data_IF_111250716854
#
_entry.id   IF_111250716854
#
_cell.length_a   1.000
_cell.length_b   1.000
_cell.length_c   1.000
_cell.angle_alpha   90.00
_cell.angle_beta   90.00
_cell.angle_gamma   90.00
#
_symmetry.space_group_name_H-M   'P 1'
#
loop_
_entity.id
_entity.type
_entity.pdbx_description
1 polymer ?
2 non-polymer ?
3 non-polymer ?
4 non-polymer ?
5 non-polymer ?
6 water ?
#
# COMPACT_ATOMS: atom_id res chain seq x y z
N UNK A 1 20.42 28.81 -7.13
CA UNK A 1 21.47 28.92 -6.06
C UNK A 1 21.59 27.57 -5.34
N UNK A 2 20.45 26.92 -5.10
CA UNK A 2 20.40 25.65 -4.37
C UNK A 2 20.85 24.45 -5.19
N UNK A 3 20.60 24.45 -6.51
CA UNK A 3 21.06 23.36 -7.39
C UNK A 3 22.14 23.80 -8.42
N UNK A 4 22.78 24.93 -8.15
CA UNK A 4 23.90 25.42 -8.94
C UNK A 4 25.18 25.12 -8.20
N UNK A 5 26.15 24.55 -8.91
CA UNK A 5 27.40 24.16 -8.29
C UNK A 5 28.36 25.37 -8.13
N UNK A 6 28.78 25.66 -6.90
CA UNK A 6 29.77 26.71 -6.64
C UNK A 6 31.16 26.10 -6.51
N UNK A 7 31.26 24.89 -5.97
CA UNK A 7 32.51 24.17 -5.93
C UNK A 7 32.28 22.66 -5.79
N UNK A 8 33.11 21.87 -6.46
CA UNK A 8 33.12 20.43 -6.32
C UNK A 8 34.54 19.98 -6.05
N UNK A 9 34.76 19.08 -5.09
CA UNK A 9 36.09 18.50 -4.94
C UNK A 9 36.10 17.09 -4.39
N UNK A 10 37.21 16.40 -4.59
CA UNK A 10 37.35 15.07 -4.05
C UNK A 10 37.98 15.23 -2.66
N UNK A 11 37.52 14.43 -1.69
CA UNK A 11 37.92 14.54 -0.29
C UNK A 11 38.13 13.17 0.32
N UNK A 12 38.78 13.11 1.48
CA UNK A 12 38.85 11.88 2.29
C UNK A 12 39.56 10.81 1.51
N UNK A 13 40.81 11.09 1.17
CA UNK A 13 41.60 10.18 0.35
C UNK A 13 40.95 9.96 -1.01
N UNK A 14 40.24 10.98 -1.50
CA UNK A 14 39.45 10.95 -2.75
C UNK A 14 38.30 9.89 -2.84
N UNK A 15 37.85 9.43 -1.67
CA UNK A 15 36.72 8.49 -1.54
C UNK A 15 35.36 9.14 -1.45
N UNK A 16 35.33 10.46 -1.43
CA UNK A 16 34.10 11.24 -1.25
C UNK A 16 34.16 12.45 -2.22
N UNK A 17 33.04 12.86 -2.80
CA UNK A 17 32.96 14.14 -3.48
C UNK A 17 32.09 15.05 -2.65
N UNK A 18 32.55 16.27 -2.44
CA UNK A 18 31.77 17.29 -1.74
C UNK A 18 31.39 18.34 -2.74
N UNK A 19 30.11 18.71 -2.76
CA UNK A 19 29.63 19.81 -3.56
C UNK A 19 29.20 20.93 -2.61
N UNK A 20 29.69 22.14 -2.87
CA UNK A 20 29.20 23.34 -2.20
C UNK A 20 28.28 24.00 -3.23
N UNK A 21 26.99 24.09 -2.92
CA UNK A 21 25.98 24.68 -3.78
C UNK A 21 26.03 26.19 -3.59
N UNK A 22 25.37 26.91 -4.50
CA UNK A 22 25.43 28.37 -4.45
C UNK A 22 24.64 29.00 -3.30
N UNK A 23 23.69 28.25 -2.74
CA UNK A 23 23.02 28.64 -1.49
C UNK A 23 23.88 28.38 -0.23
N UNK A 24 25.14 28.01 -0.42
CA UNK A 24 26.10 27.76 0.65
C UNK A 24 25.94 26.40 1.38
N UNK A 25 24.91 25.61 1.06
CA UNK A 25 24.84 24.24 1.64
C UNK A 25 25.82 23.28 0.97
N UNK A 26 26.17 22.20 1.66
CA UNK A 26 27.13 21.25 1.15
C UNK A 26 26.49 19.87 1.03
N UNK A 27 26.88 19.08 0.03
CA UNK A 27 26.42 17.68 -0.12
C UNK A 27 27.63 16.77 -0.32
N UNK A 28 27.52 15.53 0.17
CA UNK A 28 28.59 14.53 0.09
C UNK A 28 28.09 13.29 -0.66
N UNK A 29 28.94 12.74 -1.53
CA UNK A 29 28.62 11.62 -2.41
C UNK A 29 29.76 10.63 -2.42
N UNK A 30 29.55 9.40 -1.90
CA UNK A 30 30.68 8.50 -1.88
C UNK A 30 31.15 8.17 -3.28
N UNK A 31 32.45 8.03 -3.47
CA UNK A 31 33.00 7.71 -4.76
C UNK A 31 32.50 6.40 -5.35
N UNK A 32 32.35 5.38 -4.52
CA UNK A 32 31.83 4.08 -4.99
C UNK A 32 30.40 4.19 -5.52
N UNK A 33 29.57 5.01 -4.87
CA UNK A 33 28.20 5.26 -5.31
C UNK A 33 28.18 6.00 -6.67
N UNK A 34 29.05 6.99 -6.83
CA UNK A 34 29.15 7.69 -8.10
C UNK A 34 29.54 6.75 -9.22
N UNK A 35 30.59 5.97 -9.01
CA UNK A 35 31.02 5.01 -10.06
C UNK A 35 29.91 3.99 -10.39
N UNK A 36 29.27 3.49 -9.32
CA UNK A 36 28.11 2.56 -9.46
C UNK A 36 27.01 3.14 -10.32
N UNK A 37 26.88 4.46 -10.28
CA UNK A 37 25.77 5.11 -10.95
C UNK A 37 26.15 6.01 -12.10
N UNK A 38 27.30 5.73 -12.70
CA UNK A 38 27.71 6.39 -13.93
C UNK A 38 26.61 6.26 -14.99
N UNK A 39 26.15 7.39 -15.55
CA UNK A 39 25.08 7.32 -16.56
C UNK A 39 25.50 7.07 -17.99
N UNK A 40 26.77 6.77 -18.27
CA UNK A 40 27.20 6.59 -19.64
C UNK A 40 26.57 5.32 -20.23
N UNK A 41 26.60 5.19 -21.54
CA UNK A 41 25.94 4.08 -22.23
C UNK A 41 26.60 2.72 -21.97
N UNK A 42 27.86 2.71 -21.50
CA UNK A 42 28.48 1.46 -21.06
C UNK A 42 27.82 0.93 -19.78
N UNK A 43 27.48 1.84 -18.88
CA UNK A 43 27.08 1.51 -17.53
C UNK A 43 25.62 1.53 -17.33
N UNK A 44 24.88 2.08 -18.29
CA UNK A 44 23.50 2.45 -18.07
C UNK A 44 22.71 2.41 -19.36
N UNK A 45 21.60 1.67 -19.36
CA UNK A 45 20.80 1.46 -20.54
C UNK A 45 19.64 2.44 -20.52
N UNK A 46 19.75 3.49 -21.32
CA UNK A 46 18.84 4.60 -21.19
C UNK A 46 17.40 4.25 -21.56
N UNK A 47 17.23 3.37 -22.54
CA UNK A 47 15.90 3.00 -22.98
C UNK A 47 15.13 2.30 -21.84
N UNK A 48 15.85 1.57 -20.96
CA UNK A 48 15.26 0.84 -19.82
C UNK A 48 15.35 1.63 -18.52
N UNK A 49 16.10 2.72 -18.51
CA UNK A 49 16.41 3.43 -17.27
C UNK A 49 16.92 2.43 -16.20
N UNK A 50 17.93 1.65 -16.57
CA UNK A 50 18.44 0.58 -15.72
C UNK A 50 19.95 0.47 -15.79
N UNK A 51 20.56 -0.06 -14.73
CA UNK A 51 22.00 -0.21 -14.64
C UNK A 51 22.46 -1.46 -15.39
N UNK A 52 23.44 -1.30 -16.28
CA UNK A 52 24.12 -2.41 -16.96
C UNK A 52 25.39 -2.83 -16.19
N UNK A 53 26.03 -1.85 -15.55
CA UNK A 53 27.20 -2.13 -14.73
C UNK A 53 26.97 -3.30 -13.75
N UNK A 54 27.88 -4.26 -13.78
CA UNK A 54 27.81 -5.38 -12.85
C UNK A 54 28.50 -5.02 -11.54
N UNK A 55 28.06 -5.67 -10.45
CA UNK A 55 28.73 -5.57 -9.16
C UNK A 55 30.19 -5.97 -9.31
N UNK A 56 30.41 -6.97 -10.15
CA UNK A 56 31.74 -7.53 -10.39
C UNK A 56 32.65 -6.48 -11.03
N UNK A 57 32.09 -5.47 -11.67
CA UNK A 57 32.93 -4.40 -12.28
C UNK A 57 33.25 -3.27 -11.32
N UNK A 58 32.70 -3.30 -10.11
CA UNK A 58 32.81 -2.20 -9.19
C UNK A 58 33.91 -2.44 -8.15
N UNK A 59 34.93 -1.57 -8.15
CA UNK A 59 35.95 -1.55 -7.11
C UNK A 59 35.39 -0.82 -5.91
N UNK A 60 35.08 -1.55 -4.85
CA UNK A 60 34.47 -0.96 -3.67
C UNK A 60 35.41 0.00 -2.93
N UNK A 61 36.71 -0.07 -3.21
CA UNK A 61 37.72 0.82 -2.61
C UNK A 61 38.12 1.98 -3.53
N UNK A 62 37.32 2.19 -4.58
CA UNK A 62 37.60 3.18 -5.57
C UNK A 62 37.66 4.58 -4.99
N UNK A 63 38.55 5.35 -5.57
CA UNK A 63 38.66 6.80 -5.38
C UNK A 63 38.56 7.55 -6.70
N UNK A 64 38.19 8.82 -6.62
CA UNK A 64 38.19 9.73 -7.78
C UNK A 64 39.62 10.04 -8.25
N UNK A 65 39.96 9.81 -9.52
CA UNK A 65 41.30 10.15 -9.97
C UNK A 65 41.40 11.67 -10.33
N UNK A 66 40.40 12.20 -11.03
CA UNK A 66 40.35 13.63 -11.33
C UNK A 66 38.93 14.11 -11.40
N UNK A 67 38.77 15.39 -11.15
CA UNK A 67 37.47 16.01 -11.19
C UNK A 67 37.59 17.45 -11.67
N UNK A 68 36.70 17.83 -12.59
CA UNK A 68 36.42 19.22 -12.95
C UNK A 68 34.89 19.45 -12.96
N UNK A 69 34.47 20.71 -12.97
CA UNK A 69 33.06 21.02 -12.86
C UNK A 69 32.75 22.37 -13.45
N UNK A 70 31.49 22.59 -13.78
CA UNK A 70 31.01 23.92 -14.09
C UNK A 70 29.77 24.06 -13.22
N UNK A 71 28.95 25.08 -13.47
CA UNK A 71 27.78 25.31 -12.63
C UNK A 71 26.72 24.21 -12.66
N UNK A 72 26.70 23.42 -13.72
CA UNK A 72 25.66 22.46 -13.95
C UNK A 72 26.10 20.98 -13.97
N UNK A 73 27.39 20.69 -14.07
CA UNK A 73 27.87 19.32 -14.18
C UNK A 73 29.19 19.12 -13.50
N UNK A 74 29.43 17.87 -13.07
CA UNK A 74 30.74 17.39 -12.66
C UNK A 74 31.27 16.40 -13.68
N UNK A 75 32.56 16.44 -13.94
CA UNK A 75 33.18 15.57 -14.91
C UNK A 75 34.32 14.84 -14.19
N UNK A 76 34.25 13.50 -14.11
CA UNK A 76 35.15 12.71 -13.30
C UNK A 76 35.94 11.71 -14.10
N UNK A 77 37.22 11.59 -13.79
CA UNK A 77 38.01 10.47 -14.29
C UNK A 77 38.31 9.49 -13.16
N UNK A 78 38.27 8.23 -13.53
CA UNK A 78 38.48 7.16 -12.58
C UNK A 78 39.88 6.52 -12.75
N UNK A 79 40.40 5.88 -11.69
CA UNK A 79 41.73 5.28 -11.80
C UNK A 79 41.93 4.40 -13.04
N UNK A 80 40.90 3.69 -13.50
CA UNK A 80 41.10 2.81 -14.67
C UNK A 80 40.80 3.46 -16.01
N UNK A 81 40.72 4.79 -16.01
CA UNK A 81 40.42 5.63 -17.19
C UNK A 81 38.95 5.66 -17.63
N UNK A 82 38.06 5.02 -16.90
CA UNK A 82 36.65 5.28 -17.14
C UNK A 82 36.34 6.76 -16.86
N UNK A 83 35.34 7.27 -17.57
CA UNK A 83 35.00 8.68 -17.49
C UNK A 83 33.51 8.84 -17.20
N UNK A 84 33.15 9.77 -16.31
CA UNK A 84 31.72 9.97 -15.95
C UNK A 84 31.29 11.46 -15.86
N UNK A 85 30.07 11.77 -16.30
CA UNK A 85 29.47 13.10 -16.14
C UNK A 85 28.21 12.98 -15.31
N UNK A 86 28.05 13.86 -14.33
CA UNK A 86 26.86 13.93 -13.51
C UNK A 86 26.27 15.32 -13.52
N UNK A 87 24.95 15.38 -13.64
CA UNK A 87 24.20 16.64 -13.71
C UNK A 87 23.88 17.18 -12.32
N UNK A 88 23.94 18.51 -12.15
CA UNK A 88 23.74 19.08 -10.83
C UNK A 88 22.38 18.74 -10.19
N UNK A 89 21.32 18.79 -10.98
CA UNK A 89 19.98 18.54 -10.46
C UNK A 89 19.82 17.09 -10.04
N UNK A 90 20.38 16.17 -10.83
CA UNK A 90 20.34 14.73 -10.49
C UNK A 90 21.06 14.52 -9.17
N UNK A 91 22.21 15.17 -9.03
CA UNK A 91 23.00 15.09 -7.81
C UNK A 91 22.22 15.67 -6.61
N UNK A 92 21.63 16.84 -6.81
CA UNK A 92 20.96 17.55 -5.73
C UNK A 92 19.85 16.70 -5.13
N UNK A 93 19.07 16.07 -6.01
CA UNK A 93 17.92 15.26 -5.63
C UNK A 93 18.31 14.05 -4.77
N UNK A 94 19.48 13.47 -5.08
CA UNK A 94 19.99 12.25 -4.42
C UNK A 94 20.94 12.52 -3.26
N UNK A 95 21.02 13.78 -2.81
CA UNK A 95 21.83 14.16 -1.65
C UNK A 95 21.56 13.25 -0.45
N UNK A 96 22.62 12.79 0.18
CA UNK A 96 22.52 11.84 1.28
C UNK A 96 22.17 12.42 2.66
N UNK A 97 21.95 13.73 2.77
CA UNK A 97 21.45 14.29 4.00
C UNK A 97 20.09 13.67 4.37
N UNK A 98 19.82 13.64 5.66
CA UNK A 98 18.59 13.03 6.13
C UNK A 98 17.40 13.76 5.53
N UNK A 99 17.47 15.08 5.51
CA UNK A 99 16.36 15.89 4.98
C UNK A 99 16.10 15.62 3.53
N UNK A 100 17.16 15.58 2.72
CA UNK A 100 16.96 15.36 1.27
C UNK A 100 16.46 13.95 1.00
N UNK A 101 16.97 12.96 1.73
CA UNK A 101 16.51 11.56 1.54
C UNK A 101 15.04 11.39 1.94
N UNK A 102 14.64 11.98 3.07
CA UNK A 102 13.28 11.87 3.56
C UNK A 102 12.30 12.54 2.60
N UNK A 103 12.69 13.69 2.08
CA UNK A 103 11.85 14.38 1.16
C UNK A 103 11.56 13.56 -0.10
N UNK A 104 12.60 12.96 -0.63
CA UNK A 104 12.47 12.15 -1.80
C UNK A 104 11.59 10.91 -1.49
N UNK A 105 11.82 10.24 -0.36
CA UNK A 105 10.93 9.12 0.05
C UNK A 105 9.44 9.50 0.13
N UNK A 106 9.15 10.69 0.65
CA UNK A 106 7.77 11.13 0.66
C UNK A 106 7.20 11.20 -0.73
N UNK A 107 7.99 11.67 -1.68
CA UNK A 107 7.57 11.86 -3.06
C UNK A 107 7.35 10.53 -3.76
N UNK A 108 8.13 9.53 -3.38
CA UNK A 108 8.00 8.21 -3.95
C UNK A 108 6.83 7.43 -3.34
N UNK A 109 6.58 7.57 -2.03
CA UNK A 109 5.69 6.60 -1.32
C UNK A 109 4.43 7.17 -0.69
N UNK A 110 4.21 8.48 -0.82
CA UNK A 110 3.00 9.14 -0.32
C UNK A 110 2.62 8.68 1.09
N UNK A 111 3.54 8.84 2.06
CA UNK A 111 3.26 8.36 3.39
C UNK A 111 2.17 9.12 4.15
N UNK A 112 1.73 10.30 3.70
CA UNK A 112 0.73 11.07 4.48
C UNK A 112 -0.50 10.23 4.81
N UNK A 113 -0.93 10.29 6.07
CA UNK A 113 -1.94 9.41 6.59
C UNK A 113 -2.87 10.19 7.51
N UNK A 114 -4.17 10.05 7.33
CA UNK A 114 -5.10 10.72 8.21
C UNK A 114 -5.99 9.71 8.90
N UNK A 115 -5.74 9.50 10.18
CA UNK A 115 -6.47 8.56 11.00
C UNK A 115 -7.86 9.11 11.28
N UNK A 116 -8.82 8.20 11.44
CA UNK A 116 -10.20 8.61 11.71
C UNK A 116 -10.93 7.59 12.58
N UNK A 117 -11.99 8.07 13.24
CA UNK A 117 -13.00 7.28 13.95
C UNK A 117 -14.40 7.53 13.41
N UNK A 118 -15.38 7.51 14.31
CA UNK A 118 -16.80 7.69 13.93
C UNK A 118 -17.14 9.01 13.26
N UNK A 119 -16.22 9.99 13.38
CA UNK A 119 -16.39 11.33 12.78
C UNK A 119 -16.07 11.39 11.29
N UNK A 120 -15.65 10.27 10.72
CA UNK A 120 -15.34 10.24 9.29
C UNK A 120 -16.42 10.87 8.38
N UNK A 121 -15.94 11.75 7.50
CA UNK A 121 -16.71 12.28 6.41
C UNK A 121 -16.23 11.46 5.24
N UNK A 122 -17.09 10.59 4.72
CA UNK A 122 -16.67 9.65 3.69
C UNK A 122 -16.29 10.36 2.38
N UNK A 123 -14.97 10.35 2.03
CA UNK A 123 -14.57 11.02 0.79
C UNK A 123 -15.34 10.42 -0.39
N UNK A 124 -15.85 11.26 -1.29
CA UNK A 124 -16.79 10.81 -2.30
C UNK A 124 -16.49 11.55 -3.60
N UNK A 125 -16.40 10.79 -4.69
CA UNK A 125 -16.25 11.33 -6.03
C UNK A 125 -17.22 10.68 -6.99
N UNK A 126 -17.37 11.29 -8.17
CA UNK A 126 -18.18 10.72 -9.24
C UNK A 126 -17.38 9.68 -10.04
N UNK A 127 -18.04 8.56 -10.34
CA UNK A 127 -17.44 7.40 -11.02
C UNK A 127 -16.97 7.72 -12.43
N UNK A 128 -17.88 8.22 -13.26
CA UNK A 128 -17.51 8.58 -14.63
C UNK A 128 -16.43 9.64 -14.68
N UNK A 129 -16.47 10.63 -13.78
CA UNK A 129 -15.44 11.66 -13.73
C UNK A 129 -14.07 11.05 -13.53
N UNK A 130 -14.00 10.07 -12.60
CA UNK A 130 -12.76 9.38 -12.27
C UNK A 130 -12.23 8.61 -13.46
N UNK A 131 -13.12 7.99 -14.25
CA UNK A 131 -12.71 7.27 -15.46
C UNK A 131 -12.22 8.23 -16.54
N UNK A 132 -12.73 9.46 -16.51
CA UNK A 132 -12.51 10.37 -17.62
C UNK A 132 -11.38 11.37 -17.36
N UNK A 133 -11.29 11.93 -16.16
CA UNK A 133 -10.32 12.99 -15.88
C UNK A 133 -9.22 12.57 -14.93
N UNK A 134 -7.97 12.84 -15.32
CA UNK A 134 -6.80 12.56 -14.51
C UNK A 134 -6.82 13.31 -13.20
N UNK A 135 -7.31 14.55 -13.22
CA UNK A 135 -7.46 15.34 -12.00
C UNK A 135 -8.32 14.55 -10.98
N UNK A 136 -9.39 13.92 -11.46
CA UNK A 136 -10.29 13.16 -10.59
C UNK A 136 -9.73 11.78 -10.16
N UNK A 137 -9.05 11.10 -11.08
CA UNK A 137 -8.41 9.84 -10.77
C UNK A 137 -7.26 10.07 -9.81
N UNK A 138 -6.61 11.21 -9.90
CA UNK A 138 -5.55 11.55 -8.97
C UNK A 138 -6.09 11.77 -7.56
N UNK A 139 -7.19 12.50 -7.48
CA UNK A 139 -7.81 12.76 -6.21
C UNK A 139 -8.28 11.43 -5.62
N UNK A 140 -8.86 10.60 -6.46
CA UNK A 140 -9.29 9.28 -6.07
C UNK A 140 -8.16 8.49 -5.36
N UNK A 141 -7.05 8.25 -6.05
CA UNK A 141 -5.99 7.40 -5.52
C UNK A 141 -5.21 8.02 -4.36
N UNK A 142 -4.99 9.34 -4.40
CA UNK A 142 -4.28 10.00 -3.34
C UNK A 142 -5.10 9.94 -2.07
N UNK A 143 -6.42 10.05 -2.19
CA UNK A 143 -7.27 10.02 -1.00
C UNK A 143 -7.37 8.58 -0.47
N UNK A 144 -7.48 7.60 -1.37
CA UNK A 144 -7.43 6.20 -1.03
C UNK A 144 -6.20 5.93 -0.19
N UNK A 145 -5.04 6.40 -0.64
CA UNK A 145 -3.76 6.16 0.09
C UNK A 145 -3.72 6.87 1.44
N UNK A 146 -4.16 8.13 1.46
CA UNK A 146 -4.12 8.94 2.67
C UNK A 146 -5.16 8.55 3.73
N UNK A 147 -6.40 8.37 3.31
CA UNK A 147 -7.52 8.19 4.20
C UNK A 147 -7.88 6.70 4.31
N UNK A 148 -7.68 5.93 3.24
CA UNK A 148 -7.88 4.47 3.27
C UNK A 148 -9.19 4.09 2.61
N UNK A 149 -9.96 5.08 2.21
CA UNK A 149 -11.20 4.78 1.52
C UNK A 149 -11.73 5.95 0.73
N UNK A 150 -12.37 5.64 -0.39
CA UNK A 150 -13.08 6.57 -1.20
C UNK A 150 -14.33 5.92 -1.73
N UNK A 151 -15.46 6.59 -1.58
CA UNK A 151 -16.65 6.18 -2.32
C UNK A 151 -16.79 6.85 -3.69
N UNK A 152 -17.21 6.05 -4.65
CA UNK A 152 -17.52 6.58 -5.99
C UNK A 152 -19.00 6.39 -6.25
N UNK A 153 -19.69 7.47 -6.58
CA UNK A 153 -21.12 7.41 -6.87
C UNK A 153 -21.37 7.61 -8.35
N UNK A 154 -22.58 7.27 -8.77
CA UNK A 154 -22.96 7.38 -10.18
C UNK A 154 -22.50 6.26 -11.09
N UNK A 155 -22.10 5.10 -10.56
CA UNK A 155 -21.82 3.97 -11.45
C UNK A 155 -23.16 3.39 -11.90
N UNK A 156 -23.15 2.40 -12.77
CA UNK A 156 -24.39 1.76 -13.17
C UNK A 156 -24.85 0.78 -12.09
N UNK A 157 -25.96 0.13 -12.36
CA UNK A 157 -26.45 -0.92 -11.48
C UNK A 157 -26.27 -2.28 -12.16
N UNK A 158 -25.13 -2.43 -12.86
CA UNK A 158 -24.86 -3.64 -13.64
C UNK A 158 -23.41 -4.07 -13.42
N UNK A 159 -23.13 -5.40 -13.52
CA UNK A 159 -21.72 -5.89 -13.55
C UNK A 159 -20.80 -5.15 -14.51
N UNK A 160 -19.49 -5.20 -14.25
CA UNK A 160 -18.52 -4.59 -15.12
C UNK A 160 -17.97 -3.26 -14.66
N UNK A 161 -18.54 -2.65 -13.62
CA UNK A 161 -17.99 -1.37 -13.18
C UNK A 161 -16.63 -1.50 -12.47
N UNK A 162 -16.48 -2.52 -11.63
CA UNK A 162 -15.17 -2.65 -10.95
C UNK A 162 -14.08 -2.90 -11.99
N UNK A 163 -14.41 -3.65 -13.05
CA UNK A 163 -13.49 -3.92 -14.13
C UNK A 163 -13.01 -2.64 -14.79
N UNK A 164 -13.88 -1.65 -15.01
CA UNK A 164 -13.47 -0.35 -15.57
C UNK A 164 -12.45 0.38 -14.68
N UNK A 165 -12.71 0.39 -13.37
CA UNK A 165 -11.76 0.96 -12.42
C UNK A 165 -10.44 0.18 -12.38
N UNK A 166 -10.52 -1.13 -12.54
CA UNK A 166 -9.33 -1.98 -12.67
C UNK A 166 -8.40 -1.57 -13.80
N UNK A 167 -9.00 -1.36 -14.98
CA UNK A 167 -8.30 -0.81 -16.14
C UNK A 167 -7.76 0.58 -15.89
N UNK A 168 -8.57 1.46 -15.31
CA UNK A 168 -8.07 2.76 -14.90
C UNK A 168 -6.83 2.62 -14.00
N UNK A 169 -6.77 1.62 -13.12
CA UNK A 169 -5.58 1.50 -12.31
C UNK A 169 -4.49 0.89 -13.18
N UNK A 170 -4.83 -0.20 -13.83
CA UNK A 170 -3.89 -0.91 -14.69
C UNK A 170 -4.41 -2.31 -14.90
N UNK A 171 -4.41 -3.10 -13.84
CA UNK A 171 -5.06 -4.41 -13.86
C UNK A 171 -5.40 -4.82 -12.44
N UNK A 172 -6.43 -5.67 -12.39
CA UNK A 172 -6.94 -6.21 -11.17
C UNK A 172 -6.11 -7.45 -10.78
N UNK A 173 -6.30 -7.86 -9.54
CA UNK A 173 -5.52 -8.93 -8.92
C UNK A 173 -6.35 -10.21 -8.89
N UNK A 174 -5.95 -11.19 -9.70
CA UNK A 174 -6.68 -12.47 -9.82
C UNK A 174 -6.46 -13.34 -8.61
N UNK A 175 -7.56 -13.88 -8.06
CA UNK A 175 -7.48 -14.82 -6.93
C UNK A 175 -8.37 -16.05 -7.23
N UNK A 176 -8.37 -17.03 -6.33
CA UNK A 176 -9.19 -18.22 -6.47
C UNK A 176 -10.69 -17.94 -6.56
N UNK A 177 -11.13 -16.73 -6.21
CA UNK A 177 -12.54 -16.34 -6.27
C UNK A 177 -12.87 -15.66 -7.60
N UNK A 178 -11.85 -15.48 -8.45
CA UNK A 178 -12.05 -14.98 -9.80
C UNK A 178 -11.43 -13.61 -10.03
N UNK A 179 -11.53 -13.11 -11.24
CA UNK A 179 -11.10 -11.74 -11.56
C UNK A 179 -11.97 -10.71 -10.86
N UNK A 180 -13.28 -10.95 -10.92
CA UNK A 180 -14.23 -10.26 -10.09
C UNK A 180 -15.12 -11.34 -9.51
N UNK A 181 -15.94 -10.96 -8.55
CA UNK A 181 -16.75 -11.96 -7.85
C UNK A 181 -18.04 -11.38 -7.33
N UNK A 182 -19.01 -12.23 -7.09
CA UNK A 182 -20.37 -11.78 -6.78
C UNK A 182 -20.73 -12.09 -5.31
N UNK A 183 -20.91 -11.03 -4.51
CA UNK A 183 -21.32 -11.18 -3.12
C UNK A 183 -22.85 -11.22 -3.11
N UNK A 184 -23.37 -12.42 -2.92
CA UNK A 184 -24.79 -12.75 -2.88
C UNK A 184 -24.94 -14.00 -2.06
N UNK A 185 -26.16 -14.27 -1.62
CA UNK A 185 -26.48 -15.51 -0.90
C UNK A 185 -26.45 -16.68 -1.87
N UNK A 186 -25.63 -17.72 -1.62
CA UNK A 186 -25.52 -18.85 -2.55
C UNK A 186 -25.75 -20.18 -1.87
N UNK A 187 -26.44 -21.09 -2.58
CA UNK A 187 -26.67 -22.44 -2.07
C UNK A 187 -25.31 -23.10 -2.01
N UNK A 188 -25.04 -23.88 -0.96
CA UNK A 188 -23.73 -24.48 -0.76
C UNK A 188 -22.58 -23.45 -0.82
N UNK A 189 -22.75 -22.35 -0.09
CA UNK A 189 -21.76 -21.26 -0.10
C UNK A 189 -20.37 -21.77 0.25
N UNK A 190 -19.41 -21.49 -0.62
CA UNK A 190 -18.01 -21.77 -0.35
C UNK A 190 -17.32 -20.76 0.60
N UNK A 191 -18.08 -19.77 1.10
CA UNK A 191 -17.53 -18.67 1.88
C UNK A 191 -18.65 -17.97 2.64
N UNK A 192 -18.42 -17.61 3.90
CA UNK A 192 -19.48 -16.94 4.67
C UNK A 192 -19.90 -15.59 4.06
N UNK A 193 -19.02 -15.00 3.25
CA UNK A 193 -19.40 -13.79 2.53
C UNK A 193 -20.62 -14.05 1.64
N UNK A 194 -20.73 -15.27 1.12
CA UNK A 194 -21.79 -15.61 0.16
C UNK A 194 -23.05 -16.20 0.85
N UNK A 195 -23.40 -15.59 1.99
CA UNK A 195 -24.57 -15.90 2.79
C UNK A 195 -25.22 -14.59 3.18
N UNK A 196 -26.35 -14.68 3.91
CA UNK A 196 -27.03 -13.51 4.46
C UNK A 196 -26.57 -13.18 5.92
N UNK A 197 -25.59 -13.91 6.43
CA UNK A 197 -25.09 -13.70 7.79
C UNK A 197 -24.36 -12.37 7.99
N UNK A 198 -24.25 -11.95 9.26
CA UNK A 198 -23.44 -10.81 9.66
C UNK A 198 -21.96 -11.07 9.40
N UNK A 199 -21.22 -10.11 8.84
CA UNK A 199 -19.76 -10.22 8.83
C UNK A 199 -19.23 -9.22 9.82
N UNK A 200 -18.58 -9.71 10.86
CA UNK A 200 -17.91 -8.84 11.81
C UNK A 200 -16.68 -8.28 11.11
N UNK A 201 -16.03 -7.32 11.76
CA UNK A 201 -14.82 -6.70 11.20
C UNK A 201 -13.76 -7.72 10.81
N UNK A 202 -13.31 -7.57 9.58
CA UNK A 202 -12.28 -8.42 9.01
C UNK A 202 -11.54 -7.67 7.89
N UNK A 203 -10.34 -8.15 7.60
CA UNK A 203 -9.68 -7.90 6.31
C UNK A 203 -9.94 -9.12 5.41
N UNK A 204 -9.94 -8.90 4.10
CA UNK A 204 -10.07 -9.95 3.11
C UNK A 204 -8.76 -10.67 2.85
N UNK A 205 -8.91 -11.99 2.82
CA UNK A 205 -7.95 -12.90 2.30
C UNK A 205 -6.68 -13.02 3.15
N UNK A 206 -6.78 -13.00 4.49
CA UNK A 206 -5.52 -13.36 5.18
C UNK A 206 -5.07 -14.80 4.94
N UNK A 207 -5.89 -15.64 4.31
CA UNK A 207 -5.42 -16.98 3.92
C UNK A 207 -4.30 -16.94 2.89
N UNK A 208 -4.07 -15.78 2.26
CA UNK A 208 -2.87 -15.58 1.38
C UNK A 208 -1.74 -14.91 2.17
N UNK A 209 -0.48 -15.28 1.91
CA UNK A 209 0.62 -14.60 2.56
C UNK A 209 0.73 -13.13 2.07
N UNK A 210 0.18 -12.81 0.91
CA UNK A 210 0.17 -11.42 0.41
C UNK A 210 -1.28 -10.99 0.17
N UNK A 211 -1.98 -10.61 1.25
CA UNK A 211 -3.38 -10.30 1.04
C UNK A 211 -3.52 -9.12 0.03
N UNK A 212 -4.65 -9.06 -0.74
CA UNK A 212 -4.95 -7.89 -1.55
C UNK A 212 -4.76 -6.57 -0.78
N UNK A 213 -4.03 -5.63 -1.38
CA UNK A 213 -3.88 -4.31 -0.82
C UNK A 213 -5.12 -3.43 -0.88
N UNK A 214 -5.82 -3.47 -2.00
CA UNK A 214 -6.97 -2.62 -2.27
C UNK A 214 -8.15 -3.47 -2.71
N UNK A 215 -9.30 -3.14 -2.14
CA UNK A 215 -10.51 -3.83 -2.45
C UNK A 215 -11.52 -2.88 -3.07
N UNK A 216 -12.28 -3.37 -4.02
CA UNK A 216 -13.33 -2.61 -4.68
C UNK A 216 -14.64 -3.35 -4.50
N UNK A 217 -15.69 -2.66 -4.09
CA UNK A 217 -17.01 -3.27 -3.88
C UNK A 217 -18.08 -2.34 -4.48
N UNK A 218 -18.84 -2.88 -5.40
CA UNK A 218 -19.84 -2.12 -6.16
C UNK A 218 -21.24 -2.71 -5.87
N UNK A 219 -22.15 -1.84 -5.41
CA UNK A 219 -23.51 -2.27 -5.08
C UNK A 219 -24.34 -2.22 -6.37
N UNK A 220 -24.77 -3.41 -6.76
CA UNK A 220 -25.61 -3.65 -7.91
C UNK A 220 -27.06 -3.65 -7.41
N UNK A 221 -27.29 -4.31 -6.28
CA UNK A 221 -28.62 -4.46 -5.69
C UNK A 221 -28.47 -4.49 -4.18
N UNK A 222 -29.37 -3.84 -3.49
CA UNK A 222 -29.33 -3.71 -2.03
C UNK A 222 -30.68 -4.08 -1.45
N UNK A 223 -30.68 -4.64 -0.26
CA UNK A 223 -31.90 -5.05 0.42
C UNK A 223 -32.26 -4.00 1.47
N UNK A 224 -33.55 -3.78 1.70
CA UNK A 224 -33.99 -2.96 2.86
C UNK A 224 -33.95 -3.73 4.19
N UNK A 225 -33.78 -5.04 4.17
CA UNK A 225 -33.89 -5.80 5.41
C UNK A 225 -32.65 -5.85 6.31
N UNK A 226 -31.59 -5.16 5.92
CA UNK A 226 -30.30 -5.20 6.64
C UNK A 226 -29.17 -4.87 5.63
N UNK A 227 -27.95 -5.35 5.90
CA UNK A 227 -26.84 -5.26 4.93
C UNK A 227 -26.13 -3.91 4.88
N UNK A 228 -26.30 -3.10 5.91
CA UNK A 228 -25.46 -1.90 6.11
C UNK A 228 -24.00 -2.28 6.17
N UNK A 229 -23.14 -1.36 5.73
CA UNK A 229 -21.70 -1.52 5.81
C UNK A 229 -21.11 -0.90 7.05
N UNK A 230 -20.02 -1.46 7.53
CA UNK A 230 -19.27 -0.85 8.63
C UNK A 230 -17.77 -0.92 8.31
N UNK A 231 -17.06 0.15 8.66
CA UNK A 231 -15.60 0.23 8.54
C UNK A 231 -15.01 0.79 9.82
N UNK A 232 -13.74 0.52 10.02
CA UNK A 232 -12.97 1.03 11.12
C UNK A 232 -11.54 1.21 10.58
N UNK A 233 -10.85 2.24 11.05
CA UNK A 233 -9.42 2.46 10.69
C UNK A 233 -8.51 1.56 11.56
N UNK A 234 -8.02 0.45 10.99
CA UNK A 234 -7.18 -0.48 11.76
C UNK A 234 -5.91 0.17 12.38
N UNK A 235 -5.32 1.13 11.68
CA UNK A 235 -4.12 1.75 12.23
C UNK A 235 -4.48 2.56 13.45
N UNK A 236 -5.64 3.19 13.40
CA UNK A 236 -6.14 3.96 14.55
C UNK A 236 -6.43 3.08 15.75
N UNK A 237 -7.11 1.96 15.51
CA UNK A 237 -7.44 1.00 16.57
C UNK A 237 -6.16 0.41 17.20
N UNK A 238 -5.15 0.15 16.39
CA UNK A 238 -3.93 -0.45 16.90
C UNK A 238 -3.24 0.52 17.84
N UNK A 239 -3.26 1.79 17.49
CA UNK A 239 -2.63 2.83 18.30
C UNK A 239 -3.30 2.92 19.67
N UNK A 240 -4.64 2.86 19.69
CA UNK A 240 -5.41 2.89 20.93
C UNK A 240 -5.15 1.62 21.73
N UNK A 241 -5.04 0.47 21.06
CA UNK A 241 -4.75 -0.79 21.77
C UNK A 241 -3.38 -0.78 22.44
N UNK A 242 -2.35 -0.31 21.74
CA UNK A 242 -0.99 -0.21 22.33
C UNK A 242 -0.97 0.66 23.60
N UNK A 243 -1.73 1.75 23.55
CA UNK A 243 -1.95 2.69 24.67
C UNK A 243 -2.71 2.05 25.84
N UNK A 244 -3.91 1.52 25.57
CA UNK A 244 -4.76 0.94 26.62
C UNK A 244 -4.25 -0.41 27.12
N UNK A 245 -3.66 -1.21 26.26
CA UNK A 245 -3.34 -2.58 26.61
C UNK A 245 -2.09 -3.11 25.92
N UNK A 246 -0.93 -2.62 26.37
CA UNK A 246 0.31 -2.95 25.69
C UNK A 246 0.53 -4.44 25.66
N UNK A 247 0.05 -5.15 26.67
CA UNK A 247 0.19 -6.62 26.65
C UNK A 247 -0.58 -7.29 25.52
N UNK A 248 -1.85 -6.93 25.37
CA UNK A 248 -2.65 -7.41 24.23
C UNK A 248 -2.00 -7.07 22.89
N UNK A 249 -1.50 -5.84 22.78
CA UNK A 249 -0.79 -5.39 21.59
C UNK A 249 0.43 -6.22 21.30
N UNK A 250 1.24 -6.46 22.33
CA UNK A 250 2.40 -7.32 22.22
C UNK A 250 2.04 -8.73 21.71
N UNK A 251 0.99 -9.34 22.27
CA UNK A 251 0.57 -10.71 21.85
C UNK A 251 0.11 -10.71 20.38
N UNK A 252 -0.74 -9.76 20.04
CA UNK A 252 -1.27 -9.75 18.69
C UNK A 252 -0.24 -9.44 17.61
N UNK A 253 0.76 -8.61 17.95
CA UNK A 253 1.82 -8.25 17.03
C UNK A 253 2.99 -9.22 17.03
N UNK A 254 2.92 -10.24 17.88
CA UNK A 254 3.99 -11.24 17.91
C UNK A 254 3.54 -12.69 17.66
N UNK A 255 2.25 -13.00 17.74
CA UNK A 255 1.80 -14.38 17.62
C UNK A 255 1.39 -14.75 16.21
N UNK A 256 1.98 -15.81 15.66
CA UNK A 256 1.54 -16.30 14.33
C UNK A 256 0.27 -17.14 14.43
N UNK A 257 -0.75 -16.72 13.70
CA UNK A 257 -2.04 -17.32 13.61
C UNK A 257 -2.17 -17.98 12.26
N UNK A 258 -2.73 -19.18 12.25
CA UNK A 258 -2.90 -19.94 11.01
C UNK A 258 -4.25 -19.63 10.40
N UNK A 259 -4.26 -19.30 9.10
CA UNK A 259 -5.47 -19.10 8.32
C UNK A 259 -5.58 -20.17 7.22
N UNK A 260 -6.83 -20.47 6.85
CA UNK A 260 -7.12 -21.55 5.91
C UNK A 260 -8.30 -21.24 5.01
N UNK A 261 -8.26 -21.82 3.81
CA UNK A 261 -9.39 -21.71 2.88
C UNK A 261 -9.32 -22.87 1.91
N UNK A 262 -10.32 -23.74 1.95
CA UNK A 262 -10.36 -24.93 1.12
C UNK A 262 -11.70 -24.95 0.40
N UNK A 263 -11.69 -25.24 -0.89
CA UNK A 263 -12.93 -25.20 -1.67
C UNK A 263 -12.71 -25.13 -3.16
N UNK A 264 -13.77 -24.79 -3.88
CA UNK A 264 -13.69 -24.71 -5.31
C UNK A 264 -14.40 -23.46 -5.74
N UNK A 265 -13.74 -22.66 -6.57
CA UNK A 265 -14.42 -21.52 -7.16
C UNK A 265 -13.84 -21.27 -8.58
N UNK A 266 -12.97 -20.28 -8.77
CA UNK A 266 -12.31 -20.09 -10.08
C UNK A 266 -11.48 -21.35 -10.45
N UNK A 267 -10.88 -21.94 -9.43
CA UNK A 267 -10.12 -23.14 -9.53
C UNK A 267 -10.40 -23.88 -8.25
N UNK A 268 -9.95 -25.12 -8.14
CA UNK A 268 -10.01 -25.81 -6.85
C UNK A 268 -8.79 -25.42 -6.02
N UNK A 269 -8.99 -25.26 -4.71
CA UNK A 269 -7.94 -24.69 -3.87
C UNK A 269 -7.90 -25.28 -2.47
N UNK A 270 -6.69 -25.30 -1.91
CA UNK A 270 -6.48 -25.64 -0.53
C UNK A 270 -5.38 -24.71 0.00
N UNK A 271 -5.78 -23.60 0.59
CA UNK A 271 -4.89 -22.50 0.90
C UNK A 271 -4.63 -22.42 2.41
N UNK A 272 -3.37 -22.25 2.76
CA UNK A 272 -2.96 -22.15 4.15
C UNK A 272 -1.97 -21.02 4.31
N UNK A 273 -2.07 -20.30 5.44
CA UNK A 273 -1.08 -19.28 5.80
C UNK A 273 -0.86 -19.16 7.28
N UNK A 274 0.13 -18.34 7.63
CA UNK A 274 0.39 -17.86 8.99
C UNK A 274 0.64 -16.35 8.90
N UNK A 275 0.13 -15.59 9.86
CA UNK A 275 0.35 -14.13 9.94
C UNK A 275 0.23 -13.72 11.37
N UNK A 276 0.92 -12.64 11.71
CA UNK A 276 0.65 -11.92 12.92
C UNK A 276 -0.54 -11.00 12.62
N UNK A 277 -1.57 -11.01 13.47
CA UNK A 277 -2.78 -10.19 13.22
C UNK A 277 -2.44 -8.69 13.08
N UNK A 278 -1.56 -8.21 13.95
CA UNK A 278 -1.03 -6.86 13.85
C UNK A 278 0.40 -7.00 13.37
N UNK A 279 0.64 -6.53 12.14
CA UNK A 279 1.92 -6.78 11.50
C UNK A 279 2.77 -5.53 11.50
N UNK A 280 3.93 -5.58 12.15
CA UNK A 280 4.78 -4.39 12.37
C UNK A 280 5.95 -4.36 11.39
N UNK A 281 6.40 -3.16 10.99
CA UNK A 281 7.64 -3.08 10.20
C UNK A 281 8.86 -3.17 11.16
N UNK A 282 10.07 -3.00 10.64
CA UNK A 282 11.27 -3.15 11.46
C UNK A 282 11.44 -2.04 12.48
N UNK A 283 10.75 -0.93 12.31
CA UNK A 283 10.74 0.16 13.29
C UNK A 283 9.56 0.11 14.21
N UNK A 284 8.80 -0.98 14.19
CA UNK A 284 7.66 -1.06 15.09
C UNK A 284 6.39 -0.33 14.65
N UNK A 285 6.32 0.16 13.43
CA UNK A 285 5.08 0.78 12.92
C UNK A 285 4.15 -0.27 12.32
N UNK A 286 2.87 -0.19 12.64
CA UNK A 286 1.91 -1.09 12.05
C UNK A 286 1.79 -0.81 10.56
N UNK A 287 1.98 -1.84 9.75
CA UNK A 287 1.86 -1.72 8.30
C UNK A 287 0.76 -2.56 7.72
N UNK A 288 0.32 -3.58 8.45
CA UNK A 288 -0.83 -4.38 8.00
C UNK A 288 -1.55 -5.09 9.14
N UNK A 289 -2.86 -5.13 9.00
CA UNK A 289 -3.74 -5.98 9.78
C UNK A 289 -4.12 -7.18 8.94
N UNK A 290 -3.96 -8.36 9.52
CA UNK A 290 -4.32 -9.61 8.82
C UNK A 290 -5.31 -10.36 9.70
N UNK A 291 -6.59 -10.24 9.41
CA UNK A 291 -7.61 -10.81 10.32
C UNK A 291 -8.99 -11.00 9.72
N UNK A 292 -9.34 -12.26 9.53
CA UNK A 292 -10.69 -12.65 9.21
C UNK A 292 -11.06 -13.84 10.15
N UNK A 293 -12.06 -13.65 11.01
CA UNK A 293 -12.44 -14.70 11.97
C UNK A 293 -13.06 -15.92 11.31
N UNK A 294 -13.59 -15.77 10.11
CA UNK A 294 -14.19 -16.89 9.41
C UNK A 294 -13.10 -17.83 8.93
N UNK A 295 -11.98 -17.29 8.43
CA UNK A 295 -10.93 -18.11 7.86
C UNK A 295 -9.76 -18.41 8.77
N UNK A 296 -9.76 -17.86 9.98
CA UNK A 296 -8.79 -18.31 11.00
C UNK A 296 -8.97 -19.84 11.21
N UNK A 297 -7.88 -20.58 11.17
CA UNK A 297 -7.95 -22.04 11.20
C UNK A 297 -8.35 -22.59 12.60
N UNK A 298 -8.78 -23.85 12.65
CA UNK A 298 -8.96 -24.60 13.91
C UNK A 298 -7.59 -24.99 14.47
N UNK A 299 -6.66 -25.23 13.55
CA UNK A 299 -5.25 -25.46 13.83
C UNK A 299 -4.74 -24.15 14.43
N UNK A 300 -4.12 -24.24 15.60
CA UNK A 300 -3.53 -23.07 16.22
C UNK A 300 -2.20 -23.49 16.79
N UNK A 301 -1.14 -23.01 16.12
CA UNK A 301 0.21 -23.47 16.35
C UNK A 301 0.89 -22.64 17.45
N UNK A 302 0.44 -22.81 18.68
CA UNK A 302 1.10 -22.19 19.84
C UNK A 302 1.05 -23.13 21.04
N UNK A 303 2.00 -22.97 21.99
CA UNK A 303 1.90 -23.78 23.19
C UNK A 303 0.63 -23.48 23.96
N UNK A 304 0.19 -24.47 24.72
CA UNK A 304 -1.14 -24.46 25.31
C UNK A 304 -1.35 -23.25 26.21
N UNK A 305 -0.29 -22.88 26.93
CA UNK A 305 -0.37 -21.79 27.88
C UNK A 305 -0.50 -20.40 27.23
N UNK A 306 -0.18 -20.31 25.94
CA UNK A 306 -0.36 -19.06 25.21
C UNK A 306 -1.75 -18.88 24.59
N UNK A 307 -2.55 -19.92 24.59
CA UNK A 307 -3.83 -19.92 23.89
C UNK A 307 -4.83 -18.96 24.50
N UNK A 308 -5.10 -19.08 25.79
CA UNK A 308 -6.15 -18.25 26.35
C UNK A 308 -5.77 -16.76 26.39
N UNK A 309 -4.50 -16.45 26.77
CA UNK A 309 -4.07 -15.06 26.63
C UNK A 309 -4.22 -14.51 25.20
N UNK A 310 -4.03 -15.34 24.17
CA UNK A 310 -4.23 -14.89 22.81
C UNK A 310 -5.67 -14.48 22.62
N UNK A 311 -6.60 -15.33 23.04
CA UNK A 311 -8.00 -15.00 22.88
C UNK A 311 -8.40 -13.78 23.69
N UNK A 312 -7.89 -13.63 24.88
CA UNK A 312 -8.23 -12.45 25.68
C UNK A 312 -7.76 -11.16 24.98
N UNK A 313 -6.59 -11.21 24.33
CA UNK A 313 -6.05 -10.11 23.52
C UNK A 313 -6.91 -9.79 22.32
N UNK A 314 -7.21 -10.83 21.55
CA UNK A 314 -8.10 -10.66 20.39
C UNK A 314 -9.45 -10.03 20.76
N UNK A 315 -10.03 -10.45 21.88
CA UNK A 315 -11.30 -9.89 22.33
C UNK A 315 -11.15 -8.38 22.61
N UNK A 316 -10.07 -7.98 23.27
CA UNK A 316 -9.86 -6.52 23.55
C UNK A 316 -9.78 -5.77 22.23
N UNK A 317 -9.13 -6.38 21.25
CA UNK A 317 -8.90 -5.75 19.97
C UNK A 317 -10.22 -5.58 19.24
N UNK A 318 -11.06 -6.62 19.25
CA UNK A 318 -12.38 -6.56 18.57
C UNK A 318 -13.33 -5.58 19.24
N UNK A 319 -13.31 -5.55 20.56
CA UNK A 319 -14.11 -4.59 21.32
C UNK A 319 -13.77 -3.14 20.97
N UNK A 320 -12.48 -2.82 20.86
CA UNK A 320 -12.06 -1.48 20.40
C UNK A 320 -12.62 -1.16 19.02
N UNK A 321 -12.54 -2.13 18.10
CA UNK A 321 -13.06 -1.93 16.75
C UNK A 321 -14.55 -1.61 16.73
N UNK A 322 -15.28 -2.29 17.60
CA UNK A 322 -16.71 -2.10 17.72
C UNK A 322 -17.15 -0.85 18.46
N UNK A 323 -16.24 -0.21 19.18
CA UNK A 323 -16.54 0.98 19.96
C UNK A 323 -17.13 2.09 19.09
N UNK A 324 -18.09 2.81 19.66
CA UNK A 324 -18.84 3.85 18.93
C UNK A 324 -17.94 5.02 18.51
N UNK A 325 -16.81 5.20 19.16
CA UNK A 325 -15.86 6.23 18.77
C UNK A 325 -15.01 5.83 17.54
N UNK A 326 -14.89 4.53 17.24
CA UNK A 326 -14.02 4.05 16.13
C UNK A 326 -14.78 3.73 14.84
N UNK A 327 -15.95 3.20 15.00
CA UNK A 327 -16.65 2.59 13.93
C UNK A 327 -17.46 3.66 13.14
N UNK A 328 -17.54 3.45 11.83
CA UNK A 328 -18.32 4.29 10.92
C UNK A 328 -19.20 3.37 10.12
N UNK A 329 -20.50 3.68 10.11
CA UNK A 329 -21.52 2.88 9.48
C UNK A 329 -22.20 3.65 8.34
N UNK A 330 -22.61 2.97 7.29
CA UNK A 330 -23.32 3.63 6.17
C UNK A 330 -23.92 2.51 5.38
N UNK A 331 -24.71 2.82 4.38
CA UNK A 331 -25.37 1.80 3.63
C UNK A 331 -25.21 2.11 2.17
N UNK A 332 -24.72 1.12 1.41
CA UNK A 332 -24.48 1.27 -0.02
C UNK A 332 -25.81 1.22 -0.78
N UNK A 333 -25.93 2.05 -1.81
CA UNK A 333 -27.04 1.99 -2.75
C UNK A 333 -26.57 1.55 -4.12
N UNK A 334 -27.46 0.98 -4.95
CA UNK A 334 -27.12 0.67 -6.32
C UNK A 334 -26.40 1.82 -7.01
N UNK A 335 -25.28 1.51 -7.67
CA UNK A 335 -24.45 2.52 -8.30
C UNK A 335 -23.33 3.09 -7.47
N UNK A 336 -23.25 2.72 -6.19
CA UNK A 336 -22.17 3.17 -5.29
C UNK A 336 -21.03 2.17 -5.43
N UNK A 337 -19.79 2.67 -5.38
CA UNK A 337 -18.60 1.79 -5.36
C UNK A 337 -17.74 2.23 -4.20
N UNK A 338 -17.32 1.30 -3.34
CA UNK A 338 -16.29 1.69 -2.33
C UNK A 338 -14.97 1.04 -2.73
N UNK A 339 -13.90 1.81 -2.62
CA UNK A 339 -12.55 1.40 -2.92
C UNK A 339 -11.78 1.69 -1.64
N UNK A 340 -11.08 0.72 -1.08
CA UNK A 340 -10.42 0.97 0.17
C UNK A 340 -9.16 0.15 0.41
N UNK A 341 -8.36 0.59 1.38
CA UNK A 341 -7.12 -0.04 1.77
C UNK A 341 -7.43 -1.23 2.67
N UNK A 342 -7.31 -2.41 2.09
CA UNK A 342 -7.60 -3.67 2.78
C UNK A 342 -6.44 -4.17 3.67
N UNK A 343 -5.30 -3.49 3.63
CA UNK A 343 -4.24 -3.65 4.66
C UNK A 343 -4.48 -2.85 5.95
N UNK A 344 -5.30 -1.80 5.87
CA UNK A 344 -5.44 -0.88 6.97
C UNK A 344 -6.84 -0.93 7.57
N UNK A 345 -7.87 -0.79 6.74
CA UNK A 345 -9.25 -0.86 7.22
C UNK A 345 -9.63 -2.29 7.53
N UNK A 346 -10.58 -2.46 8.47
CA UNK A 346 -11.38 -3.67 8.53
C UNK A 346 -12.81 -3.24 8.23
N UNK A 347 -13.56 -4.15 7.64
CA UNK A 347 -14.88 -3.86 7.19
C UNK A 347 -15.80 -5.02 7.54
N UNK A 348 -17.08 -4.74 7.50
CA UNK A 348 -18.08 -5.74 7.80
C UNK A 348 -19.44 -5.39 7.26
N UNK A 349 -20.40 -6.24 7.55
CA UNK A 349 -21.75 -5.94 7.16
C UNK A 349 -22.74 -6.59 8.12
N UNK A 350 -23.91 -5.95 8.18
CA UNK A 350 -25.00 -6.42 8.99
C UNK A 350 -25.75 -7.55 8.27
N UNK A 351 -26.33 -8.47 9.04
CA UNK A 351 -27.11 -9.58 8.48
C UNK A 351 -28.33 -9.02 7.78
N UNK A 352 -28.88 -9.84 6.88
CA UNK A 352 -30.09 -9.47 6.18
C UNK A 352 -30.89 -10.74 5.91
N UNK A 353 -32.06 -10.63 5.33
CA UNK A 353 -32.98 -11.76 5.29
C UNK A 353 -32.84 -12.53 3.98
N UNK A 354 -32.76 -13.85 4.08
CA UNK A 354 -32.84 -14.69 2.87
C UNK A 354 -34.23 -14.63 2.25
N UNK A 355 -34.29 -14.83 0.93
CA UNK A 355 -35.55 -15.13 0.28
C UNK A 355 -35.36 -15.96 -0.98
N UNK A 356 -36.40 -16.05 -1.79
CA UNK A 356 -36.42 -16.96 -2.95
C UNK A 356 -35.75 -16.32 -4.19
N UNK A 357 -35.72 -15.00 -4.23
CA UNK A 357 -34.92 -14.30 -5.22
C UNK A 357 -33.74 -13.58 -4.57
N UNK A 358 -32.78 -13.16 -5.38
CA UNK A 358 -31.61 -12.43 -4.90
C UNK A 358 -32.03 -10.99 -4.55
N UNK A 359 -31.91 -10.62 -3.27
CA UNK A 359 -32.29 -9.28 -2.80
C UNK A 359 -31.08 -8.35 -2.68
N UNK A 360 -29.88 -8.92 -2.77
CA UNK A 360 -28.67 -8.15 -2.53
C UNK A 360 -27.54 -8.71 -3.35
N UNK A 361 -26.80 -7.84 -4.03
CA UNK A 361 -25.74 -8.24 -4.95
C UNK A 361 -24.69 -7.11 -4.99
N UNK A 362 -23.46 -7.44 -4.59
CA UNK A 362 -22.33 -6.57 -4.86
C UNK A 362 -21.37 -7.32 -5.78
N UNK A 363 -20.64 -6.56 -6.63
CA UNK A 363 -19.51 -7.11 -7.33
C UNK A 363 -18.19 -6.52 -6.79
N UNK A 364 -17.25 -7.41 -6.48
CA UNK A 364 -15.99 -6.99 -5.88
C UNK A 364 -14.84 -7.47 -6.71
N UNK A 365 -13.69 -6.87 -6.43
CA UNK A 365 -12.41 -7.18 -7.06
C UNK A 365 -11.32 -6.68 -6.14
N UNK A 366 -10.08 -7.07 -6.46
CA UNK A 366 -8.92 -6.65 -5.72
C UNK A 366 -7.89 -6.03 -6.65
N UNK A 367 -7.00 -5.23 -6.06
CA UNK A 367 -5.84 -4.74 -6.77
C UNK A 367 -4.62 -4.72 -5.82
N UNK A 368 -3.42 -4.87 -6.38
CA UNK A 368 -2.17 -4.80 -5.65
C UNK A 368 -1.76 -3.34 -5.36
N UNK A 369 -1.26 -3.09 -4.16
CA UNK A 369 -0.86 -1.72 -3.81
C UNK A 369 0.23 -1.17 -4.70
N UNK A 370 1.09 -2.03 -5.22
CA UNK A 370 2.15 -1.58 -6.12
C UNK A 370 1.64 -1.11 -7.46
N UNK A 371 0.58 -1.78 -7.93
CA UNK A 371 -0.09 -1.43 -9.15
C UNK A 371 -0.77 -0.07 -8.98
N UNK A 372 -1.41 0.10 -7.85
CA UNK A 372 -2.10 1.34 -7.53
C UNK A 372 -1.14 2.52 -7.36
N UNK A 373 -0.07 2.32 -6.58
CA UNK A 373 0.93 3.36 -6.38
C UNK A 373 1.59 3.76 -7.69
N UNK A 374 1.89 2.79 -8.56
CA UNK A 374 2.42 3.12 -9.89
C UNK A 374 1.50 4.10 -10.64
N UNK A 375 0.20 3.81 -10.65
CA UNK A 375 -0.75 4.71 -11.30
C UNK A 375 -0.78 6.06 -10.58
N UNK A 376 -0.65 6.03 -9.25
CA UNK A 376 -0.69 7.25 -8.48
C UNK A 376 0.49 8.17 -8.89
N UNK A 377 1.69 7.59 -8.96
CA UNK A 377 2.89 8.29 -9.40
C UNK A 377 2.76 8.91 -10.76
N UNK A 378 2.23 8.12 -11.71
CA UNK A 378 2.02 8.61 -13.08
C UNK A 378 0.99 9.75 -13.15
N UNK A 379 -0.13 9.56 -12.47
CA UNK A 379 -1.14 10.58 -12.41
C UNK A 379 -0.62 11.87 -11.81
N UNK A 380 0.15 11.82 -10.71
CA UNK A 380 0.61 13.04 -10.10
C UNK A 380 1.43 13.88 -11.06
N UNK A 381 2.27 13.19 -11.82
CA UNK A 381 3.15 13.83 -12.77
C UNK A 381 2.37 14.48 -13.89
N UNK A 382 1.35 13.78 -14.39
CA UNK A 382 0.48 14.30 -15.45
C UNK A 382 -0.29 15.51 -14.98
N UNK A 383 -0.80 15.47 -13.75
CA UNK A 383 -1.55 16.59 -13.17
C UNK A 383 -0.65 17.77 -12.75
N UNK A 384 0.58 17.54 -12.31
CA UNK A 384 1.53 18.64 -12.02
C UNK A 384 2.63 18.78 -13.08
X LIG B 1 -16.86 -9.72 1.67
X LIG B 1 -17.44 -8.53 2.32
X LIG B 1 -19.22 -6.93 2.42
X LIG B 1 -20.70 -6.93 2.20
X LIG B 1 -15.74 -10.09 2.05
X LIG B 1 -17.51 -10.28 0.76
X LIG B 1 -16.84 -7.97 3.22
X LIG B 1 -21.24 -5.86 2.49
X LIG B 1 -18.62 -8.11 1.85
X LIG B 1 -21.32 -7.95 1.81
X LIG C 1 -14.46 -13.13 -0.89
X LIG C 1 -13.85 -12.92 -2.22
X LIG C 1 -12.33 -15.21 2.87
X LIG C 1 -12.01 -14.02 3.04
X LIG C 1 -10.95 -13.76 3.59
X LIG C 1 -12.86 -12.81 2.63
X LIG C 1 -13.40 -12.91 0.17
X LIG C 1 -15.52 -12.14 -0.75
X LIG C 1 -15.08 -14.46 -0.84
X LIG C 1 -13.93 -13.12 1.59
X LIG C 1 -12.16 -13.77 0.01
X LIG D 1 -14.78 -8.76 3.23
X LIG E 1 30.16 4.62 -17.30
X LIG F 1 33.12 20.43 -20.56
X LIG F 1 33.99 19.38 -19.95
X LIG F 1 34.04 18.08 -20.78
X LIG F 1 35.17 17.16 -20.28
X LIG F 1 35.47 15.99 -21.23
X LIG F 1 36.53 15.07 -20.62
X LIG F 1 36.72 13.76 -21.36
X LIG F 1 37.83 12.96 -20.77
X LIG G 1 -8.16 -24.21 -12.72
X LIG H 1 19.19 23.31 -11.31
#
# INVERSE_FOLDING_TARGET
>A
MACTIQKAEALDGAHLMQILWYDEEESLYPAVWLRDNCPCSDCYLDSAKARKLLVEALDVNIGIKGLIFDRKKVYITWPDEHYSEFQADWLKKRCFSKQARAKLQRELFFPECQYWGSELQLPTLDFEDVLRYDEHAYKWLSTLKKVGIVRLTGASDKPGEVSKLGKRMGFLYLTFYGHTWQVQDKIDANNVAYTTGKLSFHTDYPALHHPPGVQLLHCIKQTVTGGDSEIVDGFNVCQKLKKNNPQAFQILSSTFVDFTDIGVDYCDFSVQSKHKIIELDDKGQVVRINFNNATRDTIFDVPVERVQPFYAALKEFVDLMNSKESKFTFKMNPGDVITFDNWRLLHGRRSYEAGTEISRHLEGAYADWDVVMSRLRILRQRVENGN
>B hetero
1 OGA C1 C2 C4 C5 O1 O2 O2' O3 N1 O4
>C hetero
1 MZT N1 C8 O4 C5 O7 C6 C2 C9 C10 C3 C21
>D hetero
1 ZN ZN
>E hetero
1 ZN ZN
>F hetero
1 16D N1 C1 C2 C3 C4 C5 C6 N2
>G hetero
1 ZN ZN
>H hetero
1 ZN ZN
#
